data_IF_024556231563
#
_entry.id   IF_024556231563
#
_cell.length_a   1.000
_cell.length_b   1.000
_cell.length_c   1.000
_cell.angle_alpha   90.00
_cell.angle_beta   90.00
_cell.angle_gamma   90.00
#
_symmetry.space_group_name_H-M   'P 1'
#
loop_
_entity.id
_entity.type
_entity.pdbx_description
1 polymer ?
#
# COMPACT_ATOMS: atom_id res chain seq x y z
N UNK A 1 30.51 -17.30 -38.29
CA UNK A 1 29.58 -18.61 -38.04
C UNK A 1 29.05 -18.72 -36.67
N UNK A 2 29.74 -19.23 -36.03
CA UNK A 2 28.95 -20.23 -34.67
C UNK A 2 28.36 -18.66 -33.49
N UNK A 3 28.93 -17.73 -33.85
CA UNK A 3 28.29 -16.51 -33.02
C UNK A 3 27.01 -15.97 -33.68
N UNK A 4 27.20 -15.83 -35.11
CA UNK A 4 26.48 -15.42 -35.76
C UNK A 4 24.74 -16.66 -35.75
N UNK A 5 24.87 -18.06 -35.80
CA UNK A 5 23.71 -19.13 -35.24
C UNK A 5 23.62 -19.12 -33.44
N UNK A 6 24.35 -18.46 -33.42
CA UNK A 6 23.68 -18.28 -31.34
C UNK A 6 22.78 -17.36 -31.37
N UNK A 7 23.50 -16.04 -31.91
CA UNK A 7 22.73 -15.03 -32.03
C UNK A 7 21.05 -14.88 -32.19
N UNK A 8 20.86 -15.59 -33.25
CA UNK A 8 19.79 -15.96 -34.56
C UNK A 8 18.96 -16.80 -33.62
N UNK A 9 19.48 -17.97 -32.76
CA UNK A 9 18.72 -18.75 -32.01
C UNK A 9 17.91 -17.89 -31.25
N UNK A 10 18.86 -17.43 -30.01
CA UNK A 10 18.69 -16.13 -28.87
C UNK A 10 17.67 -15.38 -29.86
N UNK A 11 17.44 -14.68 -30.63
CA UNK A 11 16.61 -13.63 -31.06
C UNK A 11 15.40 -14.42 -31.49
N UNK A 12 15.32 -15.49 -32.04
CA UNK A 12 14.21 -16.24 -32.34
C UNK A 12 13.21 -16.80 -31.22
N UNK A 13 14.35 -17.10 -30.23
CA UNK A 13 13.91 -17.49 -28.65
C UNK A 13 12.77 -16.34 -28.05
N UNK A 14 13.62 -15.01 -28.04
CA UNK A 14 13.35 -13.86 -27.40
C UNK A 14 12.17 -13.59 -28.37
N UNK A 15 11.90 -13.41 -29.78
CA UNK A 15 10.42 -13.36 -30.24
C UNK A 15 9.43 -14.15 -30.07
N UNK A 16 9.80 -15.42 -29.70
CA UNK A 16 8.67 -16.21 -29.52
C UNK A 16 8.13 -15.96 -27.98
N UNK A 17 8.91 -15.54 -27.08
CA UNK A 17 8.64 -15.58 -25.56
C UNK A 17 7.63 -14.28 -25.59
N UNK A 18 8.45 -13.28 -26.46
CA UNK A 18 7.76 -11.88 -26.40
C UNK A 18 6.23 -12.13 -26.97
N UNK A 19 6.43 -12.53 -28.46
CA UNK A 19 5.07 -12.94 -28.74
C UNK A 19 3.53 -13.90 -28.35
N UNK A 20 4.15 -14.56 -27.41
CA UNK A 20 3.51 -15.22 -26.44
C UNK A 20 2.59 -14.67 -25.14
N UNK A 21 3.54 -13.80 -24.99
CA UNK A 21 3.52 -13.27 -24.05
C UNK A 21 2.48 -11.92 -24.39
N UNK A 22 2.30 -11.31 -25.28
CA UNK A 22 1.51 -10.12 -25.83
C UNK A 22 0.55 -10.86 -26.38
N UNK A 23 0.61 -11.92 -26.97
CA UNK A 23 -0.52 -12.59 -28.31
C UNK A 23 -2.18 -12.11 -26.91
N UNK A 24 -2.10 -12.53 -26.01
CA UNK A 24 -3.59 -12.89 -25.03
C UNK A 24 -4.07 -11.51 -25.00
N UNK A 25 -3.10 -9.95 -25.38
CA UNK A 25 -3.73 -8.83 -25.18
C UNK A 25 -4.11 -8.51 -26.42
N UNK A 26 -3.04 -8.73 -27.72
CA UNK A 26 -3.31 -8.48 -28.88
C UNK A 26 -4.89 -9.26 -29.57
N UNK A 27 -4.90 -10.45 -29.32
CA UNK A 27 -6.42 -11.00 -29.34
C UNK A 27 -7.45 -10.64 -28.91
N UNK A 28 -7.65 -10.47 -27.67
CA UNK A 28 -8.50 -9.27 -27.58
C UNK A 28 -8.44 -8.64 -27.04
N UNK A 29 -7.54 -7.50 -28.00
CA UNK A 29 -7.39 -5.85 -28.06
C UNK A 29 -8.09 -5.25 -26.77
N UNK A 30 -6.54 -6.00 -25.52
CA UNK A 30 -6.72 -5.15 -24.24
C UNK A 30 -5.19 -3.97 -24.44
N UNK A 31 -5.76 -2.82 -24.97
CA UNK A 31 -4.27 -2.07 -24.88
C UNK A 31 -3.61 -2.03 -23.25
N UNK A 32 -2.24 -2.84 -23.94
CA UNK A 32 -1.10 -3.13 -22.31
C UNK A 32 0.20 -1.75 -22.52
N UNK A 33 0.92 -2.12 -21.48
CA UNK A 33 2.56 -1.21 -21.56
C UNK A 33 3.20 -1.97 -22.26
N UNK A 34 3.50 -1.89 -23.17
CA UNK A 34 4.26 -2.23 -24.58
C UNK A 34 6.18 -3.28 -23.26
N UNK A 35 6.06 -4.47 -23.29
CA UNK A 35 6.92 -4.79 -22.48
C UNK A 35 8.12 -5.15 -23.02
N UNK A 36 9.60 -5.62 -22.55
CA UNK A 36 10.26 -5.88 -22.95
C UNK A 36 10.47 -7.85 -22.64
N UNK A 37 10.97 -8.28 -22.89
CA UNK A 37 11.47 -9.75 -23.01
C UNK A 37 12.01 -10.00 -21.42
N UNK A 38 11.68 -11.32 -20.86
CA UNK A 38 11.93 -11.42 -19.44
C UNK A 38 11.49 -10.69 -18.37
N UNK A 39 11.73 -9.08 -18.90
CA UNK A 39 11.56 -8.70 -17.55
C UNK A 39 10.35 -8.02 -17.41
N UNK A 40 9.42 -7.75 -18.48
CA UNK A 40 7.99 -7.45 -18.79
C UNK A 40 8.00 -6.00 -18.85
N UNK A 41 7.50 -5.33 -17.93
CA UNK A 41 7.06 -4.03 -17.81
C UNK A 41 8.26 -3.51 -16.17
N UNK A 42 8.92 -4.43 -16.22
CA UNK A 42 9.91 -4.20 -14.94
C UNK A 42 11.15 -3.57 -15.12
N UNK A 43 11.47 -3.88 -16.41
CA UNK A 43 12.62 -3.18 -16.97
C UNK A 43 12.57 -1.56 -16.77
N UNK A 44 11.76 -0.54 -16.54
CA UNK A 44 11.22 0.91 -15.85
C UNK A 44 12.26 1.02 -14.80
N UNK A 45 12.30 -0.48 -14.10
CA UNK A 45 12.63 -0.02 -12.69
C UNK A 45 14.44 0.04 -12.43
N UNK A 46 14.47 -1.13 -13.15
CA UNK A 46 16.10 -1.70 -13.74
C UNK A 46 16.99 -0.11 -14.27
N UNK A 47 16.38 0.36 -15.49
CA UNK A 47 16.62 0.87 -16.52
C UNK A 47 16.39 2.28 -16.25
N UNK A 48 14.92 2.80 -15.53
CA UNK A 48 15.06 4.18 -15.57
C UNK A 48 14.92 4.87 -14.42
N UNK A 49 14.77 4.26 -12.97
CA UNK A 49 15.61 4.26 -11.39
C UNK A 49 13.74 4.66 -10.97
N UNK A 50 13.25 4.31 -11.95
CA UNK A 50 11.92 4.42 -11.66
C UNK A 50 10.96 3.43 -9.96
N UNK A 51 10.19 3.69 -9.47
CA UNK A 51 9.65 2.91 -8.07
C UNK A 51 9.27 1.69 -8.76
N UNK A 52 8.90 0.61 -8.29
CA UNK A 52 7.54 -0.42 -8.92
C UNK A 52 6.14 -0.10 -8.62
N UNK A 53 5.81 1.01 -7.93
CA UNK A 53 4.54 1.67 -7.27
C UNK A 53 4.40 2.61 -8.96
N UNK A 54 5.92 3.73 -8.85
CA UNK A 54 5.79 4.80 -10.22
C UNK A 54 5.71 3.55 -11.39
N UNK A 55 6.11 2.45 -11.54
CA UNK A 55 5.71 2.15 -12.78
C UNK A 55 4.25 1.04 -13.05
N UNK A 56 4.10 0.84 -11.81
CA UNK A 56 2.55 0.39 -12.06
C UNK A 56 1.63 1.77 -11.86
N UNK A 57 1.91 2.58 -11.53
CA UNK A 57 0.69 3.73 -11.60
C UNK A 57 1.22 4.50 -13.07
N UNK A 58 2.10 4.89 -14.12
CA UNK A 58 2.05 5.03 -15.22
C UNK A 58 1.25 3.97 -16.07
N UNK A 59 1.68 2.37 -15.63
CA UNK A 59 0.67 1.73 -16.45
C UNK A 59 -0.68 1.86 -16.26
N UNK A 60 -1.31 1.90 -14.84
CA UNK A 60 -2.67 2.34 -14.27
C UNK A 60 -3.18 3.89 -15.70
N UNK A 61 -2.56 5.04 -15.36
CA UNK A 61 -2.87 5.99 -16.70
C UNK A 61 -2.32 5.84 -18.14
N UNK A 62 -1.52 4.61 -18.71
CA UNK A 62 -1.23 4.73 -20.17
C UNK A 62 -2.53 5.16 -20.61
N UNK A 63 -3.90 4.47 -20.20
CA UNK A 63 -4.99 5.40 -20.76
C UNK A 63 -6.06 5.67 -19.37
N UNK A 64 -6.60 6.72 -19.53
CA UNK A 64 -7.30 6.82 -18.47
C UNK A 64 -8.65 6.54 -18.39
N UNK A 65 -9.54 6.51 -19.44
CA UNK A 65 -10.74 6.38 -19.51
C UNK A 65 -11.54 5.27 -19.41
N UNK A 66 -10.57 3.84 -18.48
CA UNK A 66 -9.92 2.86 -18.83
C UNK A 66 -10.10 1.98 -17.74
N UNK A 67 -11.24 1.29 -17.97
CA UNK A 67 -11.18 0.10 -16.64
C UNK A 67 -10.81 -0.80 -15.98
N UNK A 68 -9.62 -1.18 -17.14
CA UNK A 68 -7.99 -1.87 -16.74
C UNK A 68 -7.03 -1.92 -17.83
N UNK A 69 -5.97 -2.47 -17.49
CA UNK A 69 -4.32 -2.34 -17.95
C UNK A 69 -3.81 -3.75 -18.16
N UNK A 70 -3.91 -4.23 -19.60
CA UNK A 70 -2.46 -5.11 -19.40
C UNK A 70 -1.12 -4.81 -19.48
N UNK A 71 -0.87 -5.56 -18.93
CA UNK A 71 1.22 -5.66 -18.58
C UNK A 71 1.82 -6.75 -18.26
N UNK A 72 2.50 -6.94 -18.42
CA UNK A 72 3.72 -8.24 -17.98
C UNK A 72 4.87 -7.94 -17.22
N UNK A 73 4.75 -9.06 -16.08
CA UNK A 73 5.54 -9.14 -14.80
C UNK A 73 6.44 -10.20 -15.11
N UNK A 74 7.91 -9.72 -15.62
CA UNK A 74 8.55 -10.42 -16.07
C UNK A 74 8.51 -11.94 -17.21
N UNK A 75 7.57 -12.98 -17.29
CA UNK A 75 7.08 -13.74 -17.89
C UNK A 75 5.54 -13.71 -18.15
N UNK A 76 5.01 -13.06 -16.87
CA UNK A 76 3.22 -13.26 -16.28
C UNK A 76 2.56 -12.09 -16.96
N UNK A 77 2.02 -12.45 -17.92
CA UNK A 77 0.57 -11.33 -18.31
C UNK A 77 -0.19 -11.32 -17.14
N UNK A 78 -0.35 -9.81 -16.86
CA UNK A 78 -1.33 -9.33 -15.41
C UNK A 78 -2.43 -8.58 -16.13
N UNK A 79 -3.35 -8.13 -15.70
CA UNK A 79 -4.38 -6.84 -15.74
C UNK A 79 -4.47 -6.15 -15.26
N UNK A 80 -4.21 -5.16 -14.71
CA UNK A 80 -4.32 -3.87 -13.58
C UNK A 80 -5.38 -3.48 -13.60
N UNK A 81 -6.72 -3.35 -12.68
CA UNK A 81 -7.89 -2.79 -12.66
C UNK A 81 -7.86 -1.46 -12.00
N UNK A 82 -8.69 -0.80 -12.89
CA UNK A 82 -9.23 0.52 -12.43
C UNK A 82 -11.02 1.05 -12.08
N UNK A 83 -11.68 -0.28 -12.35
CA UNK A 83 -13.17 0.35 -11.93
C UNK A 83 -12.89 -0.04 -10.59
N UNK A 84 -14.26 0.18 -9.93
CA UNK A 84 -14.66 0.44 -8.21
C UNK A 84 -15.43 -0.50 -8.09
N UNK A 85 -16.66 -0.63 -9.06
CA UNK A 85 -18.00 -1.41 -9.10
C UNK A 85 -17.22 -2.72 -9.53
N UNK A 86 -16.65 -2.80 -10.08
CA UNK A 86 -15.96 -4.05 -10.38
C UNK A 86 -14.86 -4.33 -9.44
N UNK A 87 -14.14 -3.65 -8.66
CA UNK A 87 -13.24 -3.85 -7.51
C UNK A 87 -13.93 -4.51 -6.95
N UNK A 88 -15.05 -4.29 -6.01
CA UNK A 88 -16.08 -4.69 -5.17
C UNK A 88 -16.73 -6.05 -5.85
N UNK A 89 -16.92 -6.26 -7.33
CA UNK A 89 -17.44 -7.33 -8.08
C UNK A 89 -16.59 -8.57 -7.88
N UNK A 90 -15.15 -8.50 -8.15
CA UNK A 90 -14.37 -9.45 -7.65
C UNK A 90 -14.30 -9.68 -6.16
N UNK A 91 -13.94 -8.58 -5.29
CA UNK A 91 -13.68 -9.14 -4.03
C UNK A 91 -14.93 -9.09 -2.93
N UNK A 92 -16.19 -9.42 -3.70
CA UNK A 92 -17.16 -9.33 -2.85
C UNK A 92 -17.93 -10.01 -3.56
N UNK A 93 -18.87 -9.76 -4.72
CA UNK A 93 -19.98 -10.33 -4.61
C UNK A 93 -19.84 -11.83 -5.87
N UNK A 94 -18.48 -11.93 -6.40
CA UNK A 94 -17.90 -12.98 -6.93
C UNK A 94 -17.06 -13.92 -5.89
N UNK A 95 -16.59 -13.46 -4.80
CA UNK A 95 -15.52 -13.88 -4.26
C UNK A 95 -15.54 -15.08 -4.12
N UNK A 96 -16.47 -16.29 -4.17
CA UNK A 96 -15.96 -17.15 -4.24
C UNK A 96 -15.22 -17.72 -5.88
N UNK A 97 -15.59 -16.76 -6.46
CA UNK A 97 -14.70 -17.03 -7.83
C UNK A 97 -12.92 -16.27 -7.64
N UNK A 98 -12.76 -16.00 -5.85
CA UNK A 98 -11.53 -14.98 -5.85
C UNK A 98 -10.79 -15.71 -4.71
N UNK A 99 -10.65 -17.13 -4.17
CA UNK A 99 -10.56 -17.32 -2.60
C UNK A 99 -9.01 -17.51 -2.37
N UNK A 100 -8.15 -17.65 -3.16
CA UNK A 100 -6.66 -17.72 -2.91
C UNK A 100 -6.06 -16.67 -3.00
N UNK A 101 -4.90 -16.37 -2.81
CA UNK A 101 -3.49 -15.91 -3.05
C UNK A 101 -2.52 -16.55 -4.47
N UNK A 102 -1.44 -15.86 -5.03
CA UNK A 102 -0.64 -16.02 -5.99
C UNK A 102 0.68 -16.20 -4.80
N UNK A 103 1.43 -17.10 -5.41
CA UNK A 103 2.61 -17.70 -4.70
C UNK A 103 3.49 -17.13 -5.40
N UNK A 104 4.02 -16.45 -4.56
CA UNK A 104 5.72 -15.49 -5.05
C UNK A 104 6.95 -16.44 -4.61
N UNK A 105 6.67 -17.58 -4.55
CA UNK A 105 7.45 -18.76 -4.42
C UNK A 105 6.91 -19.94 -4.77
N UNK A 106 7.72 -20.84 -5.16
CA UNK A 106 6.89 -22.36 -5.34
C UNK A 106 7.15 -22.78 -4.01
N UNK A 107 5.90 -23.82 -3.62
CA UNK A 107 5.79 -24.25 -2.38
C UNK A 107 6.81 -25.16 -1.93
N UNK A 108 8.14 -25.25 -2.58
CA UNK A 108 8.77 -26.60 -2.10
C UNK A 108 9.97 -25.85 -1.84
N UNK A 109 10.24 -24.66 -3.01
CA UNK A 109 11.16 -23.75 -2.44
C UNK A 109 11.09 -22.76 -0.92
N UNK A 110 10.08 -23.04 -0.79
CA UNK A 110 9.83 -22.23 1.04
C UNK A 110 8.76 -22.95 1.45
N UNK A 111 8.58 -24.24 1.95
CA UNK A 111 7.93 -24.66 2.98
C UNK A 111 7.48 -24.36 4.29
N UNK A 112 7.71 -23.26 4.57
CA UNK A 112 7.54 -22.36 5.76
C UNK A 112 6.25 -20.79 5.07
N UNK A 113 6.68 -20.50 4.25
CA UNK A 113 6.04 -19.14 3.17
C UNK A 113 5.26 -20.07 2.58
N UNK A 114 5.01 -21.38 2.03
CA UNK A 114 4.00 -21.98 1.57
C UNK A 114 2.39 -22.02 2.48
N UNK A 115 2.67 -22.57 4.00
CA UNK A 115 2.22 -23.11 4.53
C UNK A 115 1.44 -21.90 5.38
N UNK A 116 1.67 -20.52 5.55
CA UNK A 116 0.82 -19.46 6.18
C UNK A 116 -0.69 -19.11 5.56
N UNK A 117 -1.27 -18.62 6.49
CA UNK A 117 -2.90 -18.16 5.95
C UNK A 117 -2.84 -17.24 4.84
N UNK A 118 -1.47 -16.63 4.38
CA UNK A 118 -1.94 -15.62 3.39
C UNK A 118 -1.67 -16.41 1.37
N UNK A 119 -0.70 -17.53 1.93
CA UNK A 119 -0.50 -18.54 0.54
C UNK A 119 -1.12 -20.04 0.73
N UNK A 120 -1.80 -20.04 1.97
CA UNK A 120 -3.04 -21.09 1.99
C UNK A 120 -4.21 -20.89 0.67
N UNK A 121 -4.79 -21.75 0.64
CA UNK A 121 -5.79 -22.42 -0.71
C UNK A 121 -6.67 -22.84 -0.30
N UNK A 122 -7.93 -22.64 -1.00
CA UNK A 122 -9.12 -23.21 -0.86
C UNK A 122 -9.21 -24.04 0.29
N UNK A 123 -9.83 -25.13 0.61
CA UNK A 123 -10.38 -25.88 1.87
C UNK A 123 -9.31 -25.23 3.43
N UNK A 124 -8.04 -25.61 3.15
CA UNK A 124 -6.76 -25.37 4.20
C UNK A 124 -7.11 -23.95 4.79
N UNK A 125 -7.25 -23.13 3.67
CA UNK A 125 -7.51 -21.38 3.60
C UNK A 125 -8.72 -21.19 4.74
N UNK A 126 -9.92 -22.25 4.15
CA UNK A 126 -11.22 -22.07 5.15
C UNK A 126 -10.66 -22.57 6.24
N UNK A 127 -10.84 -23.67 6.64
CA UNK A 127 -10.23 -24.09 8.02
C UNK A 127 -9.29 -23.08 8.75
N UNK A 128 -8.01 -22.94 8.22
CA UNK A 128 -7.21 -22.24 9.29
C UNK A 128 -7.84 -20.87 9.39
N UNK A 129 -8.30 -20.27 8.75
CA UNK A 129 -9.14 -18.91 8.85
C UNK A 129 -10.23 -19.15 9.78
N UNK A 130 -11.03 -20.30 10.00
CA UNK A 130 -12.06 -20.61 11.17
C UNK A 130 -10.99 -20.82 12.21
N UNK A 131 -10.47 -21.23 12.17
CA UNK A 131 -9.48 -21.34 13.55
C UNK A 131 -8.99 -20.22 14.04
N UNK A 132 -8.55 -19.38 13.05
CA UNK A 132 -7.70 -18.28 14.16
C UNK A 132 -8.59 -17.30 14.30
N UNK A 133 -10.05 -16.95 13.30
CA UNK A 133 -11.01 -16.52 13.52
C UNK A 133 -11.71 -16.64 14.94
N UNK A 134 -11.43 -17.98 15.39
CA UNK A 134 -11.88 -18.51 16.91
C UNK A 134 -10.87 -17.79 17.68
N UNK A 135 -9.41 -17.85 17.20
CA UNK A 135 -8.78 -17.41 18.21
C UNK A 135 -8.75 -15.78 18.86
N UNK A 136 -8.63 -15.21 17.81
CA UNK A 136 -8.96 -13.55 18.10
C UNK A 136 -10.47 -13.36 18.44
N UNK A 137 -11.11 -13.91 19.30
CA UNK A 137 -12.23 -13.64 19.95
C UNK A 137 -11.81 -12.19 21.18
N UNK A 138 -12.62 -11.65 22.02
CA UNK A 138 -12.25 -10.58 22.89
C UNK A 138 -11.45 -11.09 24.00
N UNK A 139 -11.88 -12.34 24.42
CA UNK A 139 -12.02 -13.28 25.55
C UNK A 139 -10.12 -13.86 25.57
N UNK A 140 -10.47 -14.72 24.51
CA UNK A 140 -8.99 -15.40 23.78
C UNK A 140 -7.81 -13.98 23.54
N UNK A 141 -7.94 -12.47 23.12
CA UNK A 141 -7.70 -12.40 22.86
C UNK A 141 -6.66 -11.38 23.94
N UNK A 142 -7.30 -11.19 25.63
CA UNK A 142 -6.97 -11.14 26.58
C UNK A 142 -5.89 -12.03 27.50
N UNK A 143 -6.56 -13.46 27.23
CA UNK A 143 -5.66 -14.20 27.29
C UNK A 143 -4.15 -14.08 26.59
N UNK A 144 -4.20 -14.28 25.65
CA UNK A 144 -2.99 -14.03 24.42
C UNK A 144 -2.03 -12.72 24.97
N UNK A 145 -3.30 -11.65 25.18
CA UNK A 145 -1.81 -10.12 25.68
C UNK A 145 -0.89 -10.81 26.77
N UNK A 146 -0.90 -11.67 27.46
CA UNK A 146 -0.11 -12.26 28.76
C UNK A 146 1.35 -12.86 27.69
N UNK A 147 0.54 -13.91 27.26
CA UNK A 147 1.70 -14.53 26.21
C UNK A 147 2.32 -13.76 25.39
N UNK A 148 1.90 -12.45 24.42
CA UNK A 148 2.27 -11.33 23.40
C UNK A 148 3.47 -10.62 24.15
N UNK A 149 2.64 -10.40 25.33
CA UNK A 149 3.69 -9.55 26.46
C UNK A 149 4.87 -10.35 26.41
N UNK A 150 5.04 -11.71 26.97
CA UNK A 150 5.73 -12.43 27.52
C UNK A 150 6.90 -12.66 26.20
N UNK A 151 6.96 -13.05 24.38
CA UNK A 151 7.10 -13.21 23.97
C UNK A 151 7.45 -11.80 23.24
N UNK A 152 6.97 -10.64 23.40
CA UNK A 152 8.11 -9.21 23.30
C UNK A 152 8.70 -9.14 23.83
N UNK A 153 8.73 -9.54 24.82
CA UNK A 153 9.98 -9.48 26.15
C UNK A 153 11.42 -10.26 26.10
N UNK A 154 10.71 -11.48 25.22
CA UNK A 154 11.68 -12.40 24.66
C UNK A 154 12.43 -11.95 23.51
N UNK A 155 11.53 -11.66 22.56
CA UNK A 155 11.97 -10.88 21.59
C UNK A 155 12.84 -9.96 21.69
N UNK A 156 12.42 -8.63 22.95
CA UNK A 156 13.12 -7.56 22.96
C UNK A 156 14.65 -7.89 23.75
N UNK A 157 14.43 -8.96 24.52
CA UNK A 157 15.90 -9.39 25.41
C UNK A 157 16.74 -10.41 24.47
N UNK A 158 16.21 -10.82 23.40
CA UNK A 158 17.16 -11.18 22.22
C UNK A 158 17.51 -9.96 20.80
N UNK A 159 16.66 -9.22 20.54
CA UNK A 159 16.71 -8.07 19.77
C UNK A 159 17.93 -7.02 20.51
N UNK A 160 18.15 -7.31 21.69
CA UNK A 160 18.80 -5.88 22.44
C UNK A 160 20.25 -5.86 22.21
N UNK A 161 20.70 -7.63 22.19
CA UNK A 161 22.06 -8.00 22.23
C UNK A 161 22.51 -7.66 20.43
N UNK A 162 21.48 -8.17 19.47
CA UNK A 162 21.88 -8.00 18.73
C UNK A 162 21.97 -6.40 17.88
N UNK A 163 20.98 -5.13 18.49
CA UNK A 163 21.48 -4.35 18.01
C UNK A 163 22.76 -3.41 18.71
N UNK A 164 23.31 -4.53 19.14
CA UNK A 164 24.46 -3.44 19.51
C UNK A 164 25.90 -4.34 18.51
N UNK A 165 25.35 -4.93 17.08
CA UNK A 165 26.38 -4.92 16.14
C UNK A 165 25.47 -5.16 15.23
N UNK A 166 25.06 -3.66 14.52
CA UNK A 166 24.62 -3.86 13.14
C UNK A 166 23.08 -3.88 12.91
N UNK A 167 22.28 -3.03 11.58
CA UNK A 167 21.05 -3.33 11.51
C UNK A 167 20.58 -3.79 9.96
N UNK A 168 19.22 -4.12 10.19
CA UNK A 168 18.91 -5.36 9.35
C UNK A 168 17.09 -4.90 8.78
N UNK A 169 16.75 -4.94 7.63
CA UNK A 169 15.31 -4.48 7.19
C UNK A 169 14.23 -5.75 6.49
N UNK A 170 12.88 -5.60 6.71
CA UNK A 170 11.60 -6.37 5.84
C UNK A 170 10.57 -6.15 5.40
N UNK A 171 10.00 -6.31 4.34
CA UNK A 171 8.53 -5.78 4.10
C UNK A 171 7.43 -6.89 3.47
N UNK A 172 6.18 -6.78 3.18
CA UNK A 172 4.73 -7.33 3.65
C UNK A 172 3.64 -7.30 2.57
N UNK A 173 3.48 -6.50 1.80
CA UNK A 173 1.69 -5.74 1.33
C UNK A 173 1.08 -6.54 0.15
N UNK A 174 1.03 -7.42 -0.65
CA UNK A 174 0.55 -7.06 -1.94
C UNK A 174 -1.65 -8.32 -1.80
N UNK A 175 -1.81 -7.80 -2.77
CA UNK A 175 -2.80 -8.60 -2.97
C UNK A 175 -3.52 -9.30 -4.61
N UNK A 176 -4.66 -10.12 -4.63
CA UNK A 176 -4.38 -11.17 -5.58
C UNK A 176 -5.70 -11.56 -6.43
N UNK A 177 -5.94 -12.20 -7.62
CA UNK A 177 -7.13 -13.03 -8.18
C UNK A 177 -7.13 -14.48 -8.01
N UNK A 178 -8.25 -15.27 -8.35
CA UNK A 178 -7.91 -16.94 -7.85
C UNK A 178 -9.16 -18.11 -8.10
N UNK A 179 -9.88 -17.13 -8.95
CA UNK A 179 -10.79 -18.19 -10.05
C UNK A 179 -10.87 -17.17 -11.40
N UNK A 180 -11.57 -17.09 -12.33
CA UNK A 180 -11.38 -15.98 -13.51
C UNK A 180 -12.33 -15.21 -12.85
N UNK A 181 -12.12 -13.77 -13.30
CA UNK A 181 -12.67 -12.27 -13.36
C UNK A 181 -12.90 -11.53 -14.37
N UNK A 182 -14.36 -11.70 -15.16
CA UNK A 182 -14.35 -10.18 -16.10
C UNK A 182 -14.25 -9.05 -15.82
N UNK A 183 -13.12 -8.09 -15.88
CA UNK A 183 -13.36 -7.02 -16.08
C UNK A 183 -14.39 -6.33 -17.47
N UNK A 184 -14.47 -4.90 -16.91
CA UNK A 184 -15.75 -4.14 -18.00
C UNK A 184 -14.65 -3.92 -18.53
N UNK A 185 -15.40 -3.37 -20.30
CA UNK A 185 -14.73 -2.66 -21.20
C UNK A 185 -14.18 -1.74 -21.00
N UNK A 186 -12.45 -1.89 -21.10
CA UNK A 186 -11.66 -0.95 -20.85
C UNK A 186 -12.29 0.76 -21.14
N UNK A 187 -12.54 1.31 -21.59
CA UNK A 187 -12.88 2.22 -22.33
C UNK A 187 -14.38 2.17 -23.21
N UNK A 188 -15.28 2.67 -22.78
CA UNK A 188 -16.47 2.45 -23.77
C UNK A 188 -16.43 1.97 -25.13
N UNK A 189 -16.79 0.82 -25.45
CA UNK A 189 -16.18 0.66 -26.61
C UNK A 189 -15.02 -0.27 -26.82
N UNK A 190 -14.20 -0.56 -25.85
CA UNK A 190 -12.89 -1.41 -25.72
C UNK A 190 -13.85 -2.85 -25.53
N UNK A 191 -12.57 -3.89 -25.44
CA UNK A 191 -12.62 -4.61 -25.26
C UNK A 191 -12.68 -5.32 -23.51
N UNK A 192 -12.95 -6.89 -23.19
CA UNK A 192 -13.00 -7.14 -21.85
C UNK A 192 -11.59 -8.43 -21.27
N UNK A 193 -11.04 -7.73 -20.35
CA UNK A 193 -9.89 -8.90 -20.03
C UNK A 193 -10.49 -9.25 -18.92
N UNK A 194 -10.05 -11.10 -18.79
CA UNK A 194 -10.88 -11.73 -17.54
C UNK A 194 -9.32 -11.95 -16.56
N UNK A 195 -9.47 -11.75 -15.54
CA UNK A 195 -7.98 -11.59 -14.76
C UNK A 195 -8.15 -13.21 -14.38
N UNK A 196 -7.49 -13.99 -14.51
CA UNK A 196 -6.66 -15.54 -14.22
C UNK A 196 -6.39 -15.55 -12.80
N UNK A 197 -6.99 -17.05 -12.62
CA UNK A 197 -6.29 -17.19 -11.28
C UNK A 197 -4.92 -16.99 -10.91
N UNK A 198 -4.63 -16.65 -9.90
CA UNK A 198 -3.34 -16.37 -9.33
C UNK A 198 -2.42 -15.32 -9.93
N UNK A 199 -3.12 -14.55 -10.59
CA UNK A 199 -2.90 -12.96 -11.00
C UNK A 199 -2.78 -11.67 -10.30
N UNK A 200 -2.02 -11.17 -9.84
CA UNK A 200 -2.24 -10.30 -8.61
C UNK A 200 -2.87 -8.84 -9.26
N UNK A 201 -2.77 -8.12 -8.17
CA UNK A 201 -3.59 -6.70 -8.46
C UNK A 201 -2.91 -6.06 -7.49
N UNK A 202 -1.76 -4.97 -7.92
CA UNK A 202 -1.47 -4.38 -6.70
C UNK A 202 -2.56 -2.79 -6.72
N UNK A 203 -2.32 -2.60 -5.35
CA UNK A 203 -3.31 -1.03 -4.85
C UNK A 203 -2.52 0.16 -4.35
N UNK A 204 -2.39 0.92 -5.69
CA UNK A 204 -1.02 2.04 -5.24
C UNK A 204 -1.80 3.20 -4.00
N UNK A 205 -1.41 2.38 -2.98
CA UNK A 205 -2.30 3.83 -2.25
C UNK A 205 -1.63 4.92 -2.21
N UNK A 206 -0.02 5.32 -2.44
CA UNK A 206 0.56 6.29 -2.16
C UNK A 206 0.02 7.07 -3.73
N UNK A 207 -0.20 6.68 -4.52
CA UNK A 207 -0.61 7.39 -5.78
C UNK A 207 -1.76 8.26 -5.22
N UNK A 208 -2.40 7.27 -4.82
CA UNK A 208 -4.56 7.59 -5.07
C UNK A 208 -4.24 8.51 -3.65
N UNK A 209 -3.38 8.55 -2.76
CA UNK A 209 -3.19 9.27 -1.65
C UNK A 209 -2.66 10.95 -2.28
N UNK A 210 -1.77 10.95 -3.37
CA UNK A 210 -1.09 12.03 -4.01
C UNK A 210 -1.72 12.13 -5.91
N UNK A 211 -2.78 11.74 -5.63
CA UNK A 211 -3.91 12.34 -6.90
C UNK A 211 -4.44 13.38 -6.80
N UNK A 212 -4.39 14.69 -7.20
CA UNK A 212 -5.08 15.48 -6.86
C UNK A 212 -7.03 15.46 -7.67
N UNK A 213 -7.00 14.32 -8.17
CA UNK A 213 -8.38 14.47 -8.02
C UNK A 213 -9.14 14.37 -7.15
N UNK A 214 -8.56 13.47 -6.35
CA UNK A 214 -8.97 13.40 -4.54
C UNK A 214 -8.41 13.89 -3.39
N UNK A 215 -7.82 14.61 -3.73
CA UNK A 215 -7.09 15.77 -2.50
C UNK A 215 -6.18 17.10 -3.49
N UNK A 216 -6.43 17.99 -3.19
CA UNK A 216 -6.23 19.29 -3.65
C UNK A 216 -5.02 19.50 -3.34
N UNK A 217 -4.00 19.90 -4.54
CA UNK A 217 -2.61 20.60 -3.50
C UNK A 217 -2.12 19.31 -3.07
N UNK A 218 -1.88 17.83 -3.51
CA UNK A 218 -1.76 17.03 -2.78
C UNK A 218 -0.13 16.84 -1.86
N UNK A 219 0.59 18.16 -2.54
CA UNK A 219 2.12 17.80 -2.15
C UNK A 219 2.37 18.93 -0.68
N UNK A 220 0.89 19.61 -0.25
CA UNK A 220 1.04 20.40 0.76
C UNK A 220 -0.03 19.92 1.60
N UNK A 221 1.35 19.83 2.99
CA UNK A 221 0.47 19.34 3.98
C UNK A 221 -0.30 20.64 4.87
N UNK A 222 -1.52 20.39 4.39
CA UNK A 222 -3.00 20.90 4.58
C UNK A 222 -3.70 19.69 5.73
N UNK A 223 -3.85 19.81 6.92
CA UNK A 223 -4.92 19.34 7.99
C UNK A 223 -6.14 19.67 7.69
N UNK A 224 -6.70 21.08 6.96
CA UNK A 224 -7.70 21.06 7.44
C UNK A 224 -8.69 20.39 6.01
N UNK A 225 -8.11 20.02 5.40
CA UNK A 225 -9.02 18.64 3.78
C UNK A 225 -9.72 17.71 4.92
N UNK A 226 -9.01 17.52 5.84
CA UNK A 226 -9.77 16.45 6.92
C UNK A 226 -10.81 16.75 7.81
N UNK A 227 -11.25 18.38 7.96
CA UNK A 227 -12.28 18.87 8.39
C UNK A 227 -13.11 18.52 7.81
N UNK A 228 -13.67 19.77 6.47
CA UNK A 228 -14.73 19.48 5.90
C UNK A 228 -15.12 18.33 4.80
N UNK A 229 -14.17 18.00 4.42
CA UNK A 229 -14.01 16.91 3.22
C UNK A 229 -14.52 15.81 4.30
N UNK A 230 -14.25 15.49 5.05
CA UNK A 230 -14.14 14.16 6.53
C UNK A 230 -14.98 13.57 6.40
N UNK A 231 -16.47 13.54 5.59
CA UNK A 231 -17.50 12.96 5.70
C UNK A 231 -17.43 12.24 4.53
N UNK A 232 -16.99 12.89 3.40
CA UNK A 232 -16.85 12.00 2.10
C UNK A 232 -15.64 11.46 1.84
N UNK A 233 -14.51 12.13 1.67
CA UNK A 233 -13.17 11.44 1.58
C UNK A 233 -12.53 10.04 2.20
N UNK A 234 -12.70 10.71 4.04
CA UNK A 234 -12.50 8.89 5.09
C UNK A 234 -13.84 8.24 4.69
N UNK A 235 -14.82 8.40 3.88
CA UNK A 235 -15.50 6.99 3.59
C UNK A 235 -15.17 7.03 2.10
N UNK A 236 -14.92 7.52 1.46
CA UNK A 236 -14.35 6.82 0.04
C UNK A 236 -13.72 5.45 0.04
N UNK A 237 -13.32 5.61 -1.39
CA UNK A 237 -12.48 4.62 -1.75
C UNK A 237 -11.05 5.07 -2.08
N UNK A 238 -10.70 6.14 -1.14
CA UNK A 238 -9.61 6.66 -1.38
C UNK A 238 -9.04 7.19 -0.80
N UNK A 239 -9.54 6.82 0.85
CA UNK A 239 -8.27 7.19 1.82
C UNK A 239 -7.96 5.65 2.05
N UNK A 240 -7.47 5.12 1.69
CA UNK A 240 -6.89 3.83 1.91
C UNK A 240 -5.49 3.45 2.80
N UNK A 241 -5.01 4.33 4.19
CA UNK A 241 -3.93 4.34 4.89
C UNK A 241 -3.91 3.36 6.00
N UNK A 242 -5.53 2.59 5.90
CA UNK A 242 -5.20 1.01 6.76
C UNK A 242 -5.37 0.02 5.92
N UNK A 243 -5.93 0.04 4.23
CA UNK A 243 -6.56 -0.60 3.07
C UNK A 243 -7.97 -0.64 3.53
N UNK A 244 -9.05 -1.23 3.18
CA UNK A 244 -10.39 -1.28 2.73
C UNK A 244 -11.03 -3.09 3.07
N UNK A 245 -12.10 -2.80 3.45
CA UNK A 245 -13.19 -4.25 3.46
C UNK A 245 -12.16 -5.60 4.29
N UNK A 246 -12.01 -6.53 3.70
CA UNK A 246 -12.00 -8.13 5.23
C UNK A 246 -10.84 -8.22 4.91
N UNK A 247 -9.82 -7.01 4.45
CA UNK A 247 -8.40 -7.57 4.15
C UNK A 247 -7.78 -6.07 4.97
N UNK A 248 -8.90 -4.91 5.53
CA UNK A 248 -7.98 -4.17 6.27
C UNK A 248 -7.20 -4.37 7.44
N UNK A 249 -6.29 -3.27 7.46
CA UNK A 249 -5.15 -3.55 9.00
C UNK A 249 -6.46 -3.35 10.37
N UNK A 250 -6.57 -4.98 10.73
CA UNK A 250 -7.37 -5.29 11.94
C UNK A 250 -6.91 -4.24 13.64
N UNK A 251 -5.75 -3.90 13.16
CA UNK A 251 -5.09 -2.82 14.66
C UNK A 251 -5.51 -1.07 13.83
N UNK A 252 -6.21 -0.94 13.10
CA UNK A 252 -6.14 0.48 12.70
C UNK A 252 -6.91 1.30 13.52
N UNK A 253 -7.59 0.87 14.59
CA UNK A 253 -8.34 1.62 15.75
C UNK A 253 -7.34 1.98 16.73
N UNK A 254 -6.37 0.66 17.42
CA UNK A 254 -5.30 0.70 17.78
C UNK A 254 -4.34 1.61 17.75
N UNK A 255 -3.73 1.99 16.25
CA UNK A 255 -2.83 2.52 15.96
C UNK A 255 -2.91 3.75 16.05
N UNK A 256 -4.57 4.33 15.58
CA UNK A 256 -5.39 5.99 15.45
C UNK A 256 -4.89 6.19 16.91
N UNK A 257 -5.74 5.46 18.18
CA UNK A 257 -5.42 5.43 19.15
C UNK A 257 -3.93 6.12 19.62
N UNK A 258 -3.50 5.09 19.72
CA UNK A 258 -2.29 5.19 20.47
C UNK A 258 -1.21 6.38 19.79
N UNK A 259 -1.51 6.83 18.58
CA UNK A 259 -0.62 7.90 17.51
C UNK A 259 -1.64 9.46 18.20
N UNK A 260 -2.63 9.55 18.22
CA UNK A 260 -3.46 10.74 19.42
C UNK A 260 -2.96 10.75 20.54
N UNK A 261 -2.77 9.65 21.65
CA UNK A 261 -2.32 9.65 22.79
C UNK A 261 -1.36 10.48 22.96
N UNK A 262 -0.33 9.72 22.07
CA UNK A 262 1.30 10.20 22.03
C UNK A 262 1.41 11.59 21.39
N UNK A 263 0.67 12.01 20.38
CA UNK A 263 0.77 13.67 19.96
C UNK A 263 0.00 14.14 20.96
N UNK A 264 -1.03 14.04 22.36
CA UNK A 264 -1.74 14.62 22.78
C UNK A 264 -0.48 14.51 24.03
N UNK A 265 -0.03 13.83 24.78
CA UNK A 265 1.22 13.78 25.30
C UNK A 265 2.37 14.89 25.16
N UNK A 266 2.70 14.43 23.85
CA UNK A 266 3.67 15.71 23.17
C UNK A 266 3.27 17.08 23.10
N UNK A 267 2.58 17.44 22.48
CA UNK A 267 2.06 18.30 22.54
C UNK A 267 1.76 19.59 23.75
N UNK A 268 0.83 18.81 24.65
CA UNK A 268 0.76 19.30 25.97
C UNK A 268 1.93 19.75 26.69
N UNK A 269 2.71 18.77 26.43
CA UNK A 269 4.00 18.74 27.72
C UNK A 269 5.19 19.44 26.66
N UNK A 270 5.33 19.74 25.52
CA UNK A 270 6.69 20.02 24.34
C UNK A 270 6.07 20.82 23.59
N UNK A 271 6.43 21.82 22.75
CA UNK A 271 6.81 22.45 21.78
C UNK A 271 8.08 21.40 21.15
N UNK A 272 7.26 21.67 19.48
CA UNK A 272 8.31 20.81 18.40
C UNK A 272 8.60 22.31 17.43
N UNK A 273 9.81 22.05 17.13
CA UNK A 273 10.01 23.15 15.54
C UNK A 273 11.47 22.51 15.09
N UNK A 274 11.87 22.84 13.71
CA UNK A 274 12.71 22.29 13.05
C UNK A 274 14.07 22.39 13.74
N UNK A 275 14.95 22.01 13.25
CA UNK A 275 16.82 22.31 13.79
C UNK A 275 17.39 21.87 12.37
N UNK A 276 18.71 22.05 12.59
CA UNK A 276 19.88 22.56 10.98
C UNK A 276 19.88 20.98 10.62
N UNK A 277 18.75 20.06 10.83
CA UNK A 277 18.72 18.21 10.77
C UNK A 277 17.87 18.36 10.31
N UNK A 278 16.62 19.15 9.93
CA UNK A 278 15.50 18.92 9.17
C UNK A 278 15.25 18.98 7.81
N UNK A 279 15.04 17.81 7.22
CA UNK A 279 15.01 17.81 5.78
C UNK A 279 13.43 18.43 5.45
N UNK A 280 13.84 19.82 4.97
CA UNK A 280 12.60 20.40 4.51
C UNK A 280 12.49 21.10 3.38
N UNK A 281 12.05 20.26 2.29
CA UNK A 281 11.55 19.60 1.75
C UNK A 281 11.43 18.06 2.48
N UNK A 282 10.75 17.03 3.02
CA UNK A 282 11.11 15.98 3.18
C UNK A 282 11.70 15.12 1.73
N UNK A 283 12.58 14.24 2.13
CA UNK A 283 12.94 13.48 1.03
C UNK A 283 12.84 12.31 1.92
N UNK A 284 12.31 11.14 0.84
CA UNK A 284 11.81 10.04 1.39
C UNK A 284 13.44 8.87 0.71
N UNK A 285 13.79 7.97 1.99
CA UNK A 285 15.28 6.76 1.30
C UNK A 285 14.81 6.18 0.45
N UNK A 286 15.87 5.97 -0.30
CA UNK A 286 15.60 4.94 -1.87
C UNK A 286 16.26 3.89 -1.24
N UNK A 287 16.62 3.45 0.26
CA UNK A 287 16.75 2.02 0.83
C UNK A 287 15.86 2.01 1.49
N UNK A 288 15.40 0.34 1.27
CA UNK A 288 14.69 -0.27 1.94
C UNK A 288 13.39 -0.27 1.53
N UNK A 289 12.16 -0.64 1.48
CA UNK A 289 10.83 -0.85 1.48
C UNK A 289 10.11 0.29 2.13
N UNK A 290 9.94 0.60 3.70
CA UNK A 290 9.09 1.28 4.44
C UNK A 290 9.89 2.56 3.97
N UNK A 291 8.81 3.61 3.82
CA UNK A 291 8.82 5.08 3.36
C UNK A 291 9.11 5.78 4.70
N UNK A 292 10.51 5.80 4.93
CA UNK A 292 11.43 6.91 5.03
C UNK A 292 11.76 7.81 5.27
N UNK A 293 12.41 8.49 5.85
CA UNK A 293 13.04 9.88 5.68
C UNK A 293 14.84 9.81 5.27
N UNK A 294 15.10 9.97 4.25
CA UNK A 294 16.14 9.46 3.23
C UNK A 294 17.75 9.85 4.61
N UNK A 295 17.06 10.90 5.57
CA UNK A 295 18.22 11.51 6.60
C UNK A 295 17.48 11.36 7.84
N UNK A 296 16.49 10.22 8.10
CA UNK A 296 15.64 10.11 9.67
C UNK A 296 15.21 11.83 9.87
N UNK A 297 14.38 11.51 10.22
CA UNK A 297 13.44 12.49 11.47
C UNK A 297 13.70 13.62 12.27
N UNK A 298 14.80 14.58 11.74
CA UNK A 298 14.65 15.41 13.46
C UNK A 298 13.93 16.51 13.45
N UNK A 299 13.55 16.68 14.77
CA UNK A 299 13.06 17.70 15.35
C UNK A 299 14.24 18.44 16.55
N UNK A 300 14.05 19.49 17.19
CA UNK A 300 14.08 20.70 18.29
C UNK A 300 12.76 20.39 19.02
N UNK A 301 12.94 19.83 20.52
CA UNK A 301 11.82 19.72 21.24
C UNK A 301 12.24 20.98 22.50
N UNK A 302 10.85 21.52 22.79
CA UNK A 302 11.40 22.23 24.03
C UNK A 302 10.23 22.18 25.14
N UNK A 303 10.71 22.30 26.36
CA UNK A 303 9.33 21.90 27.32
C UNK A 303 8.11 22.75 26.69
N UNK A 304 6.83 22.96 27.21
CA UNK A 304 5.98 23.76 26.79
C UNK A 304 5.82 24.74 27.84
N UNK A 305 6.12 25.63 28.15
CA UNK A 305 5.82 26.38 29.55
C UNK A 305 4.98 26.65 29.61
N UNK A 306 4.03 26.50 30.98
CA UNK A 306 2.71 26.70 30.93
C UNK A 306 2.53 28.02 31.86
N UNK A 307 2.96 28.97 31.13
CA UNK A 307 2.76 30.63 31.08
C UNK A 307 1.51 30.68 31.09
N UNK A 308 0.67 31.91 31.64
CA UNK A 308 -1.01 32.53 31.73
C UNK A 308 -0.54 33.73 31.15
N UNK A 309 0.36 33.79 29.73
CA UNK A 309 0.11 34.64 28.74
C UNK A 309 -0.46 34.31 27.13
N UNK A 310 -0.94 35.64 26.75
CA UNK A 310 -1.32 35.50 25.81
C UNK A 310 -1.07 34.97 24.58
N UNK A 311 -1.98 34.88 23.55
CA UNK A 311 -1.39 33.93 22.26
C UNK A 311 -0.43 34.94 21.32
N UNK A 312 1.09 34.41 21.54
CA UNK A 312 1.71 35.31 20.46
C UNK A 312 1.25 34.95 19.01
N UNK A 313 0.99 36.08 18.38
CA UNK A 313 0.91 36.02 16.98
C UNK A 313 2.16 35.88 15.91
N UNK A 314 2.64 34.32 16.13
CA UNK A 314 3.97 34.07 15.49
C UNK A 314 3.72 33.19 13.97
N UNK A 315 3.05 34.05 13.34
CA UNK A 315 2.24 33.65 12.08
C UNK A 315 2.92 32.94 11.17
N UNK A 316 3.25 31.68 11.17
CA UNK A 316 3.79 30.53 10.23
C UNK A 316 2.84 30.79 8.65
N UNK A 317 3.54 31.83 7.58
CA UNK A 317 2.62 31.69 6.16
C UNK A 317 2.18 29.74 5.80
N UNK A 318 1.11 29.78 6.17
CA UNK A 318 -0.08 28.84 5.47
C UNK A 318 -0.86 28.08 6.52
N UNK A 319 -0.62 28.57 7.87
CA UNK A 319 -1.13 27.90 8.54
C UNK A 319 -2.01 28.97 9.47
N UNK A 320 -2.84 29.71 9.17
CA UNK A 320 -3.71 30.32 9.75
C UNK A 320 -4.69 29.98 10.62
N UNK A 321 -5.11 29.23 11.61
CA UNK A 321 -6.21 29.04 12.56
C UNK A 321 -6.88 29.27 13.04
N UNK A 322 -7.51 30.73 12.59
CA UNK A 322 -8.82 31.56 13.28
C UNK A 322 -9.27 30.72 14.47
N UNK A 323 -9.09 31.06 15.76
CA UNK A 323 -9.61 30.28 16.63
C UNK A 323 -10.46 31.70 17.26
N UNK A 324 -11.86 31.74 16.58
CA UNK A 324 -12.82 32.39 17.06
C UNK A 324 -13.06 31.81 18.30
N UNK A 325 -13.90 32.46 19.39
CA UNK A 325 -14.30 32.21 20.41
C UNK A 325 -15.72 31.49 20.34
N UNK A 326 -15.73 29.86 20.02
CA UNK A 326 -17.37 29.40 20.13
C UNK A 326 -18.11 30.00 21.07
N UNK A 327 -19.08 31.10 20.73
CA UNK A 327 -19.74 31.20 22.45
C UNK A 327 -20.26 30.05 22.64
N UNK A 328 -20.61 30.25 24.67
CA UNK A 328 -20.66 28.74 25.33
C UNK A 328 -22.31 28.76 24.94
N UNK A 329 -22.11 27.51 24.47
CA UNK A 329 -23.61 27.13 24.64
C UNK A 329 -23.96 25.94 25.34
N UNK A 330 -23.98 26.39 27.12
CA UNK A 330 -24.71 26.37 28.25
C UNK A 330 -26.02 27.10 28.05
N UNK A 331 -27.18 26.70 28.27
CA UNK A 331 -28.34 27.22 28.43
C UNK A 331 -28.10 27.37 29.88
N UNK A 332 -27.53 28.75 31.19
CA UNK A 332 -28.21 28.67 32.65
C UNK A 332 -29.59 28.54 32.82
N UNK A 333 -29.98 28.25 33.78
CA UNK A 333 -30.88 27.85 34.81
C UNK A 333 -30.29 28.25 36.18
#
# INVERSE_FOLDING_TARGET
MVWSSISAIVLTALAIVYYRAIRKFDLFEIPYAKPIPFLGNLWQVFVRGLSFPEVIEKIYNSNPDSKYVGFIEFNTPLLLIRDLDLIKSIAVKNFDHFPNHRLIFEPDLDPLFSKNLFSLRGVRWMEMRQILTSAFTSSKMKSMFVLMRDCAKEYADYFAPLAADQSKEIELKDAVCAKPFKLPPRVPGAKSYVVQANESVCIPIYGIHHDPQYYPEPKNFNPDRFYDYSRQTIKSSSFLSFGLGPRMCMGNKFALLGTKLLFFHIFAKCNLSPCVRSSIPLKLSMNGFHMTSENGFWLKIKPRSVNTAEPETNVIPGTTILIEKVPDRHPEN
#
